data_IF_759841844866
#
_entry.id   IF_759841844866
#
_cell.length_a   1.000
_cell.length_b   1.000
_cell.length_c   1.000
_cell.angle_alpha   90.00
_cell.angle_beta   90.00
_cell.angle_gamma   90.00
#
_symmetry.space_group_name_H-M   'P 1'
#
loop_
_entity.id
_entity.type
_entity.pdbx_description
1 polymer ?
#
# COMPACT_ATOMS: atom_id res chain seq x y z
N UNK A 1 -25.64 3.50 60.22
CA UNK A 1 -26.13 3.32 59.27
C UNK A 1 -25.37 4.15 58.03
N UNK A 2 -24.45 5.71 58.53
CA UNK A 2 -23.66 6.30 57.78
C UNK A 2 -22.42 5.97 57.38
N UNK A 3 -22.06 4.74 57.94
CA UNK A 3 -20.69 4.59 57.90
C UNK A 3 -20.56 3.49 56.62
N UNK A 4 -21.29 2.86 56.63
CA UNK A 4 -21.63 1.55 55.51
C UNK A 4 -21.98 2.13 54.34
N UNK A 5 -22.85 3.55 54.38
CA UNK A 5 -23.37 4.18 52.92
C UNK A 5 -21.96 4.54 52.66
N UNK A 6 -21.31 5.36 53.07
CA UNK A 6 -20.39 6.14 52.68
C UNK A 6 -18.53 5.04 51.98
N UNK A 7 -18.93 3.74 52.71
CA UNK A 7 -17.39 2.82 52.42
C UNK A 7 -18.87 2.00 51.10
N UNK A 8 -19.61 1.53 50.74
CA UNK A 8 -20.13 1.60 50.01
C UNK A 8 -20.15 2.20 48.66
N UNK A 9 -19.96 3.72 48.96
CA UNK A 9 -19.77 5.14 48.50
C UNK A 9 -18.39 4.77 47.07
N UNK A 10 -17.23 4.76 48.46
CA UNK A 10 -15.50 4.88 48.53
C UNK A 10 -15.68 3.35 47.33
N UNK A 11 -16.06 1.74 47.71
CA UNK A 11 -16.05 0.72 46.76
C UNK A 11 -16.71 1.30 45.16
N UNK A 12 -17.67 1.80 45.17
CA UNK A 12 -18.63 2.09 43.69
C UNK A 12 -17.11 2.94 42.97
N UNK A 13 -16.52 3.68 43.56
CA UNK A 13 -15.21 4.69 43.00
C UNK A 13 -13.92 4.22 42.56
N UNK A 14 -13.87 2.75 42.99
CA UNK A 14 -12.74 2.27 43.00
C UNK A 14 -11.23 2.68 44.18
N UNK A 15 -12.05 3.21 45.02
CA UNK A 15 -11.11 4.07 46.31
C UNK A 15 -11.20 2.69 47.23
N UNK A 16 -10.43 1.61 47.10
CA UNK A 16 -9.97 0.62 48.05
C UNK A 16 -9.43 0.86 49.43
N UNK A 17 -8.77 1.47 49.24
CA UNK A 17 -7.69 1.62 50.62
C UNK A 17 -8.62 3.08 51.60
N UNK A 18 -9.27 3.73 50.61
CA UNK A 18 -10.14 4.77 51.91
C UNK A 18 -11.99 4.17 51.80
N UNK A 19 -12.05 3.10 51.13
CA UNK A 19 -13.16 1.99 51.52
C UNK A 19 -12.62 1.27 52.59
N UNK A 20 -11.78 0.47 52.96
CA UNK A 20 -11.07 -0.56 53.99
C UNK A 20 -11.20 0.28 55.10
N UNK A 21 -10.20 1.64 55.33
CA UNK A 21 -10.48 2.11 56.87
C UNK A 21 -12.32 2.65 56.77
N UNK A 22 -12.93 3.35 56.01
CA UNK A 22 -14.23 3.60 56.32
C UNK A 22 -15.00 2.02 57.33
N UNK A 23 -14.61 0.96 56.62
CA UNK A 23 -15.32 -0.02 57.06
C UNK A 23 -14.80 -0.60 58.46
N UNK A 24 -13.35 0.03 59.07
CA UNK A 24 -12.59 -0.43 59.84
C UNK A 24 -13.11 0.36 60.90
N UNK A 25 -13.89 1.58 60.74
CA UNK A 25 -14.65 2.29 61.79
C UNK A 25 -15.57 1.94 62.10
N UNK A 26 -16.51 0.74 61.80
CA UNK A 26 -17.55 0.13 61.97
C UNK A 26 -17.12 -0.72 62.92
N UNK A 27 -16.37 -1.26 63.15
CA UNK A 27 -15.91 -2.74 63.87
C UNK A 27 -15.53 -2.38 65.76
N UNK A 28 -15.17 -1.41 65.72
CA UNK A 28 -15.03 -1.14 67.33
C UNK A 28 -16.76 -0.64 67.82
N UNK A 29 -18.01 -0.29 67.10
CA UNK A 29 -19.11 0.11 67.27
C UNK A 29 -20.32 -1.55 67.06
N UNK A 30 -19.41 -2.76 67.04
CA UNK A 30 -20.54 -3.20 67.24
C UNK A 30 -19.96 -5.04 68.14
N UNK A 31 -20.38 -5.76 68.45
CA UNK A 31 -20.22 -6.88 69.06
C UNK A 31 -19.20 -7.61 68.43
N UNK A 32 -17.74 -8.04 69.64
CA UNK A 32 -16.73 -8.64 68.41
C UNK A 32 -17.29 -10.14 68.61
N UNK A 33 -18.39 -10.87 68.80
CA UNK A 33 -18.51 -11.88 68.27
C UNK A 33 -20.07 -11.71 67.42
N UNK A 34 -20.51 -11.24 66.54
CA UNK A 34 -21.81 -10.49 65.93
C UNK A 34 -21.40 -11.20 64.74
N UNK A 35 -22.37 -11.28 63.90
CA UNK A 35 -21.86 -12.37 62.40
C UNK A 35 -21.51 -10.54 61.60
N UNK A 36 -22.17 -9.76 61.97
CA UNK A 36 -21.62 -8.33 61.21
C UNK A 36 -20.78 -8.50 61.36
N UNK A 37 -19.42 -8.21 62.68
CA UNK A 37 -17.97 -8.35 62.82
C UNK A 37 -17.52 -8.77 62.22
N UNK A 38 -17.75 -10.48 62.05
CA UNK A 38 -16.94 -11.21 61.20
C UNK A 38 -17.11 -10.79 59.53
N UNK A 39 -18.28 -10.60 58.81
CA UNK A 39 -18.21 -9.83 57.96
C UNK A 39 -17.70 -8.80 57.23
N UNK A 40 -17.70 -7.59 58.29
CA UNK A 40 -16.89 -6.48 57.98
C UNK A 40 -15.20 -6.95 57.61
N UNK A 41 -14.98 -7.68 58.57
CA UNK A 41 -13.03 -8.21 58.91
C UNK A 41 -13.35 -9.00 57.45
N UNK A 42 -14.39 -9.75 57.09
CA UNK A 42 -13.78 -10.59 56.01
C UNK A 42 -13.74 -9.24 54.89
N UNK A 43 -14.59 -8.63 54.79
CA UNK A 43 -14.79 -7.10 53.49
C UNK A 43 -13.22 -6.46 53.73
N UNK A 44 -13.03 -6.22 54.76
CA UNK A 44 -11.75 -5.81 55.37
C UNK A 44 -10.33 -6.08 53.97
N UNK A 45 -10.60 -7.76 54.34
CA UNK A 45 -9.97 -8.52 54.11
C UNK A 45 -9.39 -8.49 52.25
N UNK A 46 -10.48 -8.40 51.67
CA UNK A 46 -10.88 -8.29 50.37
C UNK A 46 -10.69 -7.30 49.76
N UNK A 47 -11.06 -6.16 50.63
CA UNK A 47 -10.40 -4.58 49.70
C UNK A 47 -9.01 -4.31 50.23
N UNK A 48 -8.38 -5.21 50.84
CA UNK A 48 -6.42 -5.05 51.10
C UNK A 48 -5.89 -6.04 49.98
N UNK A 49 -6.59 -7.31 49.78
CA UNK A 49 -6.06 -7.91 48.38
C UNK A 49 -6.45 -7.66 47.39
N UNK A 50 -7.48 -6.43 47.11
CA UNK A 50 -7.68 -6.09 45.42
C UNK A 50 -6.96 -5.08 45.59
N UNK A 51 -6.38 -4.24 46.57
CA UNK A 51 -5.47 -3.16 46.59
C UNK A 51 -3.97 -3.65 46.41
N UNK A 52 -3.63 -4.35 47.09
CA UNK A 52 -2.44 -5.24 46.41
C UNK A 52 -2.19 -5.98 45.34
N UNK A 53 -2.95 -6.21 44.14
CA UNK A 53 -3.47 -6.68 42.94
C UNK A 53 -3.46 -5.33 42.00
N UNK A 54 -4.27 -4.43 42.62
CA UNK A 54 -4.34 -3.36 41.66
C UNK A 54 -3.09 -2.71 41.03
N UNK A 55 -3.44 -2.17 39.63
CA UNK A 55 -2.09 -2.09 38.81
C UNK A 55 -1.72 -0.53 39.35
N UNK A 56 -0.83 -0.40 39.37
CA UNK A 56 -0.31 1.05 40.00
C UNK A 56 -1.28 2.02 39.12
N UNK A 57 -1.20 3.38 39.97
CA UNK A 57 -2.77 4.00 39.49
C UNK A 57 -2.11 5.08 37.99
N UNK A 58 -2.55 4.50 36.81
CA UNK A 58 -1.75 5.15 35.83
C UNK A 58 -1.62 6.89 35.95
N UNK A 59 -0.64 7.39 36.33
CA UNK A 59 -0.23 8.73 36.23
C UNK A 59 -0.87 9.29 34.52
N UNK A 60 -1.91 9.87 35.18
CA UNK A 60 -2.50 10.89 33.47
C UNK A 60 -1.73 11.80 33.31
N UNK A 61 -0.18 11.37 32.55
CA UNK A 61 0.62 12.33 32.31
C UNK A 61 0.36 13.52 32.34
N UNK A 62 0.53 14.80 32.40
CA UNK A 62 0.21 16.35 31.66
C UNK A 62 0.47 16.39 30.24
N UNK A 63 1.35 15.96 29.62
CA UNK A 63 1.72 15.64 28.26
C UNK A 63 0.70 15.16 27.73
N UNK A 64 -0.43 14.67 27.79
CA UNK A 64 -1.70 14.02 26.95
C UNK A 64 -2.44 15.36 26.53
N UNK A 65 -2.32 16.03 27.71
CA UNK A 65 -3.34 17.24 27.42
C UNK A 65 -2.74 18.28 26.79
N UNK A 66 -1.36 18.45 26.25
CA UNK A 66 -1.09 19.18 24.91
C UNK A 66 -0.81 18.69 23.95
N UNK A 67 -0.91 17.10 23.76
CA UNK A 67 -1.30 16.42 22.62
C UNK A 67 -2.83 15.97 22.09
N UNK A 68 -3.80 16.41 23.11
CA UNK A 68 -5.09 16.65 22.99
C UNK A 68 -5.54 17.17 22.04
N UNK A 69 -5.29 18.17 21.39
CA UNK A 69 -5.75 19.39 20.02
C UNK A 69 -4.89 19.02 18.74
N UNK A 70 -3.88 17.99 19.01
CA UNK A 70 -2.69 17.46 17.71
C UNK A 70 -3.72 15.81 17.37
N UNK A 71 -4.47 15.67 18.38
CA UNK A 71 -5.02 14.11 18.33
C UNK A 71 -6.16 13.70 17.44
N UNK A 72 -6.76 14.97 17.04
CA UNK A 72 -8.07 14.89 16.37
C UNK A 72 -7.43 15.11 14.72
N UNK A 73 -5.80 15.92 14.63
CA UNK A 73 -4.93 16.39 13.55
C UNK A 73 -4.25 15.01 13.14
N UNK A 74 -3.66 13.99 14.01
CA UNK A 74 -2.97 12.44 13.90
C UNK A 74 -4.38 11.97 13.16
N UNK A 75 -5.35 11.67 13.84
CA UNK A 75 -6.34 11.17 13.44
C UNK A 75 -6.78 11.58 11.87
N UNK A 76 -7.13 12.45 11.83
CA UNK A 76 -7.19 13.32 10.49
C UNK A 76 -6.25 13.44 9.82
N UNK A 77 -4.44 13.05 9.84
CA UNK A 77 -3.79 12.18 9.07
C UNK A 77 -3.67 10.93 8.95
N UNK A 78 -3.90 10.71 9.53
CA UNK A 78 -4.20 8.93 9.54
C UNK A 78 -5.10 8.26 9.08
N UNK A 79 -6.35 9.08 9.04
CA UNK A 79 -7.29 9.42 7.92
C UNK A 79 -7.01 9.61 6.47
N UNK A 80 -6.27 10.68 6.64
CA UNK A 80 -5.68 11.52 5.55
C UNK A 80 -4.48 10.66 4.59
N UNK A 81 -4.11 9.22 5.06
CA UNK A 81 -4.06 8.23 4.23
C UNK A 81 -4.94 7.67 3.39
N UNK A 82 -6.14 7.27 4.25
CA UNK A 82 -6.94 6.53 3.62
C UNK A 82 -7.84 7.77 2.61
N UNK A 83 -8.00 8.75 3.13
CA UNK A 83 -8.83 9.73 1.71
C UNK A 83 -7.67 9.96 0.81
N UNK A 84 -6.50 10.44 0.96
CA UNK A 84 -5.40 10.54 0.41
C UNK A 84 -5.13 9.34 -0.74
N UNK A 85 -5.32 8.15 -0.53
CA UNK A 85 -5.59 7.03 -0.99
C UNK A 85 -6.48 7.20 -2.08
N UNK A 86 -7.91 7.28 -1.24
CA UNK A 86 -8.93 7.02 -2.11
C UNK A 86 -9.20 8.23 -3.07
N UNK A 87 -8.32 9.88 -2.79
CA UNK A 87 -8.37 10.51 -3.78
C UNK A 87 -7.64 10.19 -5.00
N UNK A 88 -6.23 9.35 -4.73
CA UNK A 88 -5.32 8.95 -5.80
C UNK A 88 -5.87 7.76 -6.53
N UNK A 89 -6.58 6.95 -5.93
CA UNK A 89 -7.47 5.63 -6.04
C UNK A 89 -8.78 6.85 -7.43
N UNK A 90 -8.83 7.72 -7.15
CA UNK A 90 -10.10 8.11 -7.86
C UNK A 90 -9.67 8.69 -8.83
N UNK A 91 -8.56 9.42 -8.87
CA UNK A 91 -7.72 9.99 -9.67
C UNK A 91 -7.22 9.39 -10.89
N UNK A 92 -6.60 8.34 -10.66
CA UNK A 92 -5.96 7.58 -11.29
C UNK A 92 -6.92 6.60 -12.23
N UNK A 93 -7.89 6.32 -10.98
CA UNK A 93 -9.29 5.14 -12.28
C UNK A 93 -9.70 6.30 -13.34
N UNK A 94 -9.72 7.88 -12.92
CA UNK A 94 -10.75 8.33 -13.45
C UNK A 94 -9.49 8.71 -14.69
N UNK A 95 -8.29 8.84 -14.83
CA UNK A 95 -7.59 8.87 -15.71
C UNK A 95 -7.91 8.14 -16.60
N UNK A 96 -7.72 6.72 -16.12
CA UNK A 96 -7.83 5.68 -17.01
C UNK A 96 -8.93 5.53 -17.67
N UNK A 97 -9.93 5.92 -16.96
CA UNK A 97 -11.41 5.40 -17.80
C UNK A 97 -11.48 6.94 -19.20
N UNK A 98 -10.98 8.16 -18.50
CA UNK A 98 -11.10 9.16 -18.99
C UNK A 98 -10.29 9.08 -20.75
N UNK A 99 -9.26 8.23 -19.92
CA UNK A 99 -8.36 7.48 -21.62
C UNK A 99 -9.01 6.54 -22.26
N UNK A 100 -9.78 5.88 -21.49
CA UNK A 100 -10.37 4.80 -22.45
C UNK A 100 -11.15 5.09 -23.45
N UNK A 101 -12.48 6.38 -22.19
CA UNK A 101 -13.37 6.84 -23.27
C UNK A 101 -12.77 7.79 -24.43
N UNK A 102 -11.19 8.46 -24.52
CA UNK A 102 -11.05 9.35 -25.35
C UNK A 102 -10.60 8.41 -26.68
N UNK A 103 -9.84 7.53 -26.38
CA UNK A 103 -9.80 6.05 -27.75
C UNK A 103 -11.09 5.75 -28.08
N UNK A 104 -11.77 4.91 -27.31
CA UNK A 104 -13.18 4.29 -27.55
C UNK A 104 -13.82 5.47 -28.61
N UNK A 105 -13.69 6.11 -28.48
CA UNK A 105 -14.56 7.57 -29.14
C UNK A 105 -13.75 7.70 -30.41
N UNK A 106 -12.50 7.71 -31.10
CA UNK A 106 -11.68 7.63 -31.65
C UNK A 106 -11.99 6.66 -32.97
N UNK A 107 -11.88 5.55 -31.92
CA UNK A 107 -11.58 4.36 -32.68
C UNK A 107 -12.51 2.83 -32.50
N UNK A 108 -13.26 3.12 -31.75
CA UNK A 108 -14.45 2.73 -31.63
C UNK A 108 -14.02 1.10 -30.71
N UNK A 109 -14.92 0.39 -30.90
CA UNK A 109 -14.84 -1.17 -30.09
C UNK A 109 -13.55 -1.81 -30.39
N UNK A 110 -12.91 -2.03 -31.61
CA UNK A 110 -11.48 -2.29 -31.99
C UNK A 110 -10.68 -1.96 -30.99
N UNK A 111 -10.27 -0.48 -30.87
CA UNK A 111 -9.58 0.07 -29.54
C UNK A 111 -9.76 -1.21 -28.34
N UNK A 112 -10.95 -0.73 -27.68
CA UNK A 112 -10.87 -1.52 -26.25
C UNK A 112 -10.47 -3.07 -26.51
N UNK A 113 -11.15 -3.72 -27.41
CA UNK A 113 -10.35 -5.38 -27.63
C UNK A 113 -9.48 -5.68 -28.07
N UNK A 114 -8.58 -4.67 -28.52
CA UNK A 114 -6.54 -4.30 -28.90
C UNK A 114 -6.41 -4.44 -27.53
N UNK A 115 -7.17 -3.26 -27.11
CA UNK A 115 -6.24 -2.81 -25.60
C UNK A 115 -6.33 -3.66 -24.26
N UNK A 116 -7.49 -4.63 -24.23
CA UNK A 116 -7.93 -5.46 -23.37
C UNK A 116 -6.83 -7.17 -23.81
N UNK A 117 -6.52 -7.36 -24.74
CA UNK A 117 -5.76 -7.75 -25.24
C UNK A 117 -4.26 -8.03 -24.80
N UNK A 118 -3.78 -6.57 -24.89
CA UNK A 118 -2.53 -5.88 -24.83
C UNK A 118 -2.38 -6.21 -23.11
N UNK A 119 -3.63 -5.70 -22.17
CA UNK A 119 -2.98 -6.26 -20.60
C UNK A 119 -3.44 -7.81 -20.69
N UNK A 120 -4.45 -8.42 -21.61
CA UNK A 120 -3.74 -9.70 -21.46
C UNK A 120 -2.31 -10.75 -21.60
N UNK A 121 -1.77 -9.59 -22.43
CA UNK A 121 -0.36 -10.15 -22.89
C UNK A 121 0.79 -10.00 -21.92
N UNK A 122 0.40 -8.78 -21.34
CA UNK A 122 1.00 -8.07 -19.97
C UNK A 122 1.12 -9.03 -18.67
N UNK A 123 -0.59 -9.41 -18.61
CA UNK A 123 -0.56 -10.77 -17.00
C UNK A 123 0.28 -11.86 -17.44
N UNK A 124 -0.19 -12.48 -19.16
CA UNK A 124 0.94 -13.37 -19.73
C UNK A 124 2.24 -13.54 -19.17
N UNK A 125 2.92 -12.34 -19.64
CA UNK A 125 3.97 -12.27 -18.85
C UNK A 125 4.50 -12.69 -17.64
N UNK A 126 3.75 -12.15 -16.60
CA UNK A 126 3.85 -12.85 -14.81
C UNK A 126 3.76 -14.32 -15.23
N UNK A 127 2.17 -14.49 -15.33
CA UNK A 127 2.26 -15.75 -15.51
C UNK A 127 2.76 -16.80 -16.10
N UNK A 128 3.86 -16.42 -17.70
CA UNK A 128 4.48 -17.40 -18.01
C UNK A 128 5.72 -17.10 -17.48
N UNK A 129 6.45 -16.48 -16.44
CA UNK A 129 7.82 -16.49 -15.88
C UNK A 129 7.23 -16.97 -14.35
N UNK A 130 6.38 -16.88 -13.71
CA UNK A 130 6.44 -17.39 -12.86
C UNK A 130 6.11 -19.16 -13.20
N UNK A 131 5.32 -20.01 -14.16
CA UNK A 131 5.39 -21.29 -14.75
C UNK A 131 6.79 -21.51 -14.94
N UNK A 132 7.65 -21.28 -15.78
CA UNK A 132 8.96 -21.17 -15.86
C UNK A 132 10.01 -21.46 -14.66
N UNK A 133 9.34 -20.57 -13.38
CA UNK A 133 10.12 -21.36 -12.02
C UNK A 133 9.97 -21.98 -11.58
N UNK A 134 8.85 -22.57 -11.68
CA UNK A 134 8.22 -24.37 -11.40
C UNK A 134 7.46 -23.62 -10.04
N UNK A 135 7.24 -22.22 -9.90
CA UNK A 135 6.16 -21.84 -9.23
C UNK A 135 4.55 -21.91 -9.28
N UNK A 136 3.53 -22.15 -8.55
CA UNK A 136 1.82 -21.92 -8.57
C UNK A 136 1.77 -20.83 -8.61
N UNK A 137 1.14 -20.97 -10.57
CA UNK A 137 0.54 -19.43 -10.60
C UNK A 137 -0.98 -20.16 -10.93
N UNK A 138 -1.89 -19.17 -10.87
CA UNK A 138 -3.44 -19.36 -11.03
C UNK A 138 -3.18 -18.66 -12.60
N UNK A 139 -4.83 -18.91 -13.30
CA UNK A 139 -4.92 -18.09 -14.35
C UNK A 139 -5.34 -16.93 -13.93
N UNK A 140 -5.08 -15.81 -15.12
CA UNK A 140 -5.12 -14.13 -14.73
C UNK A 140 -6.49 -14.36 -14.81
N UNK A 141 -6.76 -13.58 -13.47
CA UNK A 141 -8.49 -12.86 -13.43
C UNK A 141 -8.65 -11.78 -13.38
N UNK A 142 -9.49 -11.17 -14.08
CA UNK A 142 -9.92 -9.88 -15.02
C UNK A 142 -10.64 -9.25 -14.10
N UNK A 143 -10.38 -8.23 -13.20
CA UNK A 143 -10.95 -7.17 -12.38
C UNK A 143 -11.59 -5.67 -13.21
N UNK A 144 -12.99 -5.95 -13.16
CA UNK A 144 -13.51 -5.08 -13.99
C UNK A 144 -12.94 -3.90 -13.34
N UNK A 145 -12.48 -2.48 -14.87
CA UNK A 145 -12.23 -1.27 -14.19
C UNK A 145 -10.71 -1.64 -13.43
N UNK A 146 -9.92 -2.35 -13.47
CA UNK A 146 -8.76 -2.32 -12.63
C UNK A 146 -7.43 -2.96 -13.44
N UNK A 147 -7.74 -4.05 -14.61
CA UNK A 147 -7.19 -4.86 -15.30
C UNK A 147 -7.24 -6.21 -15.08
N UNK A 148 -6.37 -7.05 -15.45
CA UNK A 148 -6.10 -8.49 -15.07
C UNK A 148 -4.53 -8.72 -14.06
N UNK A 149 -4.68 -9.42 -12.82
CA UNK A 149 -3.92 -9.61 -12.12
C UNK A 149 -3.98 -11.58 -11.61
N UNK A 150 -2.46 -12.16 -12.21
CA UNK A 150 -2.01 -13.36 -11.69
C UNK A 150 -1.80 -13.61 -10.17
N UNK A 151 -2.78 -14.39 -9.52
CA UNK A 151 -2.57 -14.51 -8.73
C UNK A 151 -1.57 -15.62 -8.05
N UNK A 152 -0.78 -15.60 -6.93
CA UNK A 152 0.76 -16.81 -6.83
C UNK A 152 0.66 -17.18 -5.79
N UNK A 153 0.98 -18.25 -5.38
CA UNK A 153 1.45 -18.66 -3.64
C UNK A 153 3.14 -18.05 -3.53
N UNK A 154 3.78 -17.03 -2.76
CA UNK A 154 4.93 -16.53 -2.82
C UNK A 154 5.88 -16.86 -1.43
N UNK A 155 5.16 -18.45 -0.91
CA UNK A 155 5.93 -18.43 0.22
C UNK A 155 7.36 -19.05 0.40
N UNK A 156 8.23 -18.68 0.72
CA UNK A 156 9.54 -18.85 0.88
C UNK A 156 10.39 -18.04 -0.78
N UNK A 157 10.04 -17.84 -1.46
CA UNK A 157 10.36 -17.19 -2.86
C UNK A 157 11.41 -15.42 -2.61
N UNK A 158 12.58 -15.60 -2.96
CA UNK A 158 13.10 -14.50 -2.68
C UNK A 158 12.67 -13.13 -3.34
N UNK A 159 13.56 -12.31 -2.38
CA UNK A 159 12.59 -11.22 -3.44
C UNK A 159 13.15 -10.53 -4.64
N UNK A 160 14.23 -11.33 -5.15
CA UNK A 160 14.61 -11.02 -6.64
C UNK A 160 13.68 -11.39 -7.30
N UNK A 161 13.43 -13.03 -7.04
CA UNK A 161 12.69 -13.80 -7.98
C UNK A 161 11.23 -12.88 -7.74
N UNK A 162 11.10 -12.41 -6.75
CA UNK A 162 9.87 -11.58 -7.00
C UNK A 162 9.63 -10.50 -8.07
N UNK A 163 10.97 -9.29 -7.47
CA UNK A 163 11.70 -8.39 -8.91
C UNK A 163 11.37 -9.22 -9.95
N UNK A 164 11.59 -10.15 -10.57
CA UNK A 164 12.06 -10.65 -11.72
C UNK A 164 10.62 -11.17 -11.96
N UNK A 165 9.61 -11.55 -11.87
CA UNK A 165 8.25 -11.97 -11.96
C UNK A 165 7.69 -10.39 -12.29
N UNK A 166 7.76 -9.51 -11.12
CA UNK A 166 7.30 -8.28 -11.38
C UNK A 166 7.42 -7.41 -12.74
N UNK A 167 8.46 -7.50 -13.22
CA UNK A 167 9.09 -6.97 -14.54
C UNK A 167 8.73 -8.05 -15.95
N UNK A 168 8.43 -9.10 -15.20
CA UNK A 168 8.33 -9.77 -16.58
C UNK A 168 6.82 -9.25 -17.50
N UNK A 169 5.79 -8.62 -16.85
CA UNK A 169 4.40 -8.58 -17.56
C UNK A 169 4.86 -6.91 -18.01
N UNK A 170 5.18 -5.98 -17.36
CA UNK A 170 6.26 -5.34 -18.35
C UNK A 170 7.04 -5.43 -19.54
N UNK A 171 7.90 -6.08 -19.39
CA UNK A 171 8.41 -6.90 -20.69
C UNK A 171 7.57 -7.39 -21.53
N UNK A 172 6.57 -8.07 -21.87
CA UNK A 172 5.49 -9.10 -22.32
C UNK A 172 5.04 -7.46 -23.26
N UNK A 173 4.34 -6.59 -22.21
CA UNK A 173 3.58 -5.60 -22.84
C UNK A 173 4.48 -4.48 -23.90
N UNK A 174 5.84 -4.28 -23.45
CA UNK A 174 6.54 -4.05 -24.08
C UNK A 174 6.75 -4.54 -25.53
N UNK A 175 6.94 -5.66 -25.89
CA UNK A 175 6.77 -6.85 -26.85
C UNK A 175 5.16 -6.61 -27.78
N UNK A 176 3.99 -6.36 -26.63
CA UNK A 176 2.90 -6.10 -27.39
C UNK A 176 2.58 -5.26 -28.16
N UNK A 177 2.99 -3.83 -27.21
CA UNK A 177 3.13 -2.43 -28.23
C UNK A 177 4.45 -2.36 -28.97
N UNK A 178 5.51 -3.40 -29.26
CA UNK A 178 6.25 -3.32 -30.47
C UNK A 178 5.84 -4.19 -31.66
N UNK A 179 4.67 -4.99 -31.12
CA UNK A 179 4.53 -5.39 -32.16
C UNK A 179 3.35 -4.57 -32.68
N UNK A 180 1.80 -4.07 -32.03
CA UNK A 180 1.59 -3.02 -32.78
C UNK A 180 2.00 -1.42 -33.22
N UNK A 181 3.29 -1.48 -33.02
CA UNK A 181 4.13 -0.11 -33.12
C UNK A 181 4.80 -0.97 -34.73
N UNK A 182 5.19 -2.21 -34.89
CA UNK A 182 5.56 -2.30 -36.51
C UNK A 182 4.47 -2.81 -37.52
N UNK A 183 3.01 -2.88 -36.88
CA UNK A 183 2.35 -2.83 -37.16
C UNK A 183 1.25 -1.30 -38.50
N UNK A 184 1.40 -0.29 -37.52
CA UNK A 184 1.29 0.59 -37.46
C UNK A 184 2.41 0.75 -38.89
N UNK A 185 3.95 0.71 -38.56
CA UNK A 185 4.88 1.40 -39.60
C UNK A 185 4.44 0.84 -40.85
N UNK A 186 4.08 -0.44 -41.14
CA UNK A 186 3.52 -1.25 -42.21
C UNK A 186 1.85 -0.92 -42.96
N UNK A 187 0.87 -0.74 -41.97
CA UNK A 187 -0.22 -0.02 -42.53
C UNK A 187 -0.62 1.07 -42.11
N UNK A 188 0.12 1.90 -41.51
CA UNK A 188 -0.01 3.79 -41.11
C UNK A 188 -1.73 3.61 -40.94
N UNK A 189 -1.80 2.59 -39.91
CA UNK A 189 -3.44 2.45 -39.61
C UNK A 189 -3.12 3.35 -37.55
N UNK A 190 -4.03 4.51 -37.59
CA UNK A 190 -3.79 4.92 -36.28
C UNK A 190 -4.06 3.94 -35.30
N UNK A 191 -5.25 3.19 -35.31
CA UNK A 191 -5.47 2.49 -34.58
C UNK A 191 -4.40 1.71 -33.50
N UNK A 192 -3.33 1.13 -34.58
CA UNK A 192 -2.03 0.25 -34.21
C UNK A 192 -0.97 1.16 -33.03
N UNK A 193 -0.85 2.38 -33.66
CA UNK A 193 0.08 3.62 -33.48
C UNK A 193 -0.64 3.28 -31.69
N UNK A 194 -1.91 4.20 -31.46
CA UNK A 194 -2.65 4.50 -30.37
C UNK A 194 -2.56 3.45 -29.57
N UNK A 195 -2.96 1.88 -29.98
CA UNK A 195 -2.77 1.08 -28.90
C UNK A 195 -0.87 0.89 -28.61
N UNK A 196 0.12 0.96 -29.73
CA UNK A 196 1.30 0.67 -28.91
C UNK A 196 1.42 1.39 -27.89
N UNK A 197 0.94 2.79 -28.39
CA UNK A 197 1.59 4.17 -27.45
C UNK A 197 0.54 3.80 -26.53
N UNK A 198 -0.55 3.27 -26.22
CA UNK A 198 -1.29 2.93 -25.20
C UNK A 198 -0.98 2.05 -24.23
N UNK A 199 -0.23 1.03 -24.48
CA UNK A 199 -0.03 -0.37 -24.15
C UNK A 199 1.65 0.47 -23.25
N UNK A 200 2.62 1.17 -24.46
CA UNK A 200 3.65 1.50 -23.85
C UNK A 200 3.60 2.28 -22.18
N UNK A 201 2.42 2.87 -22.41
CA UNK A 201 2.14 4.12 -21.12
C UNK A 201 1.30 3.32 -20.18
N UNK A 202 0.57 2.36 -20.56
CA UNK A 202 0.23 1.60 -18.85
C UNK A 202 1.23 0.71 -18.46
N UNK A 203 2.41 0.24 -18.95
CA UNK A 203 3.21 -0.58 -19.25
C UNK A 203 4.45 0.00 -17.88
N UNK A 204 4.29 1.58 -18.27
CA UNK A 204 5.10 2.82 -17.63
C UNK A 204 4.57 3.02 -16.73
N UNK A 205 3.32 3.34 -16.30
CA UNK A 205 2.59 3.41 -15.48
C UNK A 205 2.56 2.07 -13.81
N UNK A 206 2.75 1.24 -14.85
CA UNK A 206 3.12 -0.11 -13.83
C UNK A 206 4.53 0.17 -13.37
N UNK A 207 5.14 0.82 -13.66
CA UNK A 207 6.38 0.36 -13.02
C UNK A 207 7.02 1.30 -12.15
N UNK A 208 5.78 2.19 -11.98
CA UNK A 208 5.85 3.57 -10.78
C UNK A 208 5.89 2.42 -9.67
N UNK A 209 6.89 2.84 -8.93
CA UNK A 209 7.48 1.84 -7.97
C UNK A 209 6.70 2.01 -6.38
N UNK A 210 5.24 2.07 -6.74
CA UNK A 210 4.38 2.36 -5.64
C UNK A 210 3.09 0.87 -5.56
N UNK A 211 3.17 0.92 -4.00
CA UNK A 211 1.93 0.56 -3.68
C UNK A 211 1.86 -1.39 -4.51
N UNK A 212 0.94 -1.44 -5.34
CA UNK A 212 0.90 -2.97 -5.52
C UNK A 212 1.37 -3.06 -7.18
N UNK A 213 1.84 -2.10 -7.52
CA UNK A 213 2.18 -2.01 -9.21
C UNK A 213 3.22 -2.88 -8.83
N UNK A 214 3.72 -3.51 -10.22
CA UNK A 214 5.26 -3.74 -10.70
C UNK A 214 6.24 -3.56 -10.45
N UNK A 215 6.93 -2.21 -10.39
CA UNK A 215 7.73 -1.08 -10.46
C UNK A 215 8.04 -1.35 -8.32
N UNK A 216 6.59 -1.17 -7.67
CA UNK A 216 6.43 -1.65 -6.55
C UNK A 216 7.21 -3.07 -5.70
N UNK A 217 7.29 -3.96 -6.64
CA UNK A 217 7.83 -5.49 -6.01
C UNK A 217 9.17 -5.36 -6.85
N UNK A 218 9.60 -4.29 -8.14
CA UNK A 218 10.50 -4.84 -8.69
C UNK A 218 11.41 -4.00 -8.08
N UNK A 219 11.03 -2.94 -7.46
CA UNK A 219 12.04 -1.95 -5.96
C UNK A 219 12.73 -2.32 -4.82
N UNK A 220 11.95 -3.58 -4.53
CA UNK A 220 12.53 -4.22 -3.31
C UNK A 220 13.29 -4.68 -3.22
N UNK A 221 14.33 -5.62 -4.88
CA UNK A 221 15.23 -6.20 -4.78
C UNK A 221 16.27 -5.27 -4.97
N UNK A 222 16.34 -3.76 -5.00
CA UNK A 222 17.09 -2.30 -5.54
C UNK A 222 17.81 -2.24 -3.97
N UNK A 223 18.82 -2.22 -4.26
CA UNK A 223 19.82 -1.48 -3.08
C UNK A 223 19.67 0.11 -2.85
N UNK A 224 19.71 1.38 -2.40
CA UNK A 224 20.24 2.57 -2.86
C UNK A 224 20.96 2.95 -3.50
N UNK A 225 22.02 2.64 -3.83
CA UNK A 225 22.92 2.81 -4.94
C UNK A 225 22.13 2.58 -6.61
N UNK A 226 21.14 1.29 -6.20
CA UNK A 226 20.48 0.81 -7.64
C UNK A 226 19.47 1.79 -8.01
N UNK A 227 18.70 2.49 -6.62
CA UNK A 227 17.43 3.28 -6.58
C UNK A 227 17.93 4.84 -7.16
N UNK A 228 19.21 5.17 -6.76
CA UNK A 228 19.93 6.30 -7.17
C UNK A 228 19.99 6.27 -8.77
N UNK A 229 20.75 5.47 -9.17
CA UNK A 229 20.74 4.74 -10.77
C UNK A 229 19.66 5.04 -11.80
N UNK A 230 18.38 4.33 -10.96
CA UNK A 230 17.36 4.17 -11.82
C UNK A 230 16.91 5.72 -11.98
N UNK A 231 17.18 6.38 -10.99
CA UNK A 231 16.35 7.39 -10.54
C UNK A 231 16.91 8.84 -11.48
N UNK A 232 18.43 8.28 -11.89
CA UNK A 232 19.03 9.42 -12.75
C UNK A 232 18.48 9.00 -14.18
N UNK A 233 18.33 7.75 -14.18
CA UNK A 233 17.63 7.11 -15.89
C UNK A 233 16.30 7.82 -16.05
N UNK A 234 15.15 7.55 -14.93
CA UNK A 234 14.07 8.32 -15.19
C UNK A 234 13.68 9.57 -15.62
N UNK A 235 15.24 10.39 -14.87
CA UNK A 235 15.10 12.03 -14.99
C UNK A 235 15.71 11.96 -16.43
N UNK A 236 16.81 11.47 -16.78
CA UNK A 236 17.74 11.47 -18.36
C UNK A 236 16.22 10.92 -19.75
N UNK A 237 15.02 10.13 -19.23
CA UNK A 237 14.52 9.64 -19.92
C UNK A 237 12.85 10.79 -19.93
N UNK A 238 12.77 11.43 -19.20
CA UNK A 238 11.97 12.46 -18.95
C UNK A 238 12.40 13.64 -19.46
N UNK A 239 13.42 14.27 -19.38
CA UNK A 239 14.40 15.14 -20.45
C UNK A 239 14.31 14.74 -21.76
N UNK A 240 14.13 14.13 -21.89
CA UNK A 240 14.80 13.01 -23.92
C UNK A 240 13.25 13.12 -24.15
N UNK A 241 12.17 12.35 -23.54
CA UNK A 241 11.49 11.79 -24.26
C UNK A 241 9.89 12.81 -24.20
N UNK A 242 10.22 13.95 -22.89
CA UNK A 242 9.01 15.21 -22.21
C UNK A 242 8.23 14.11 -21.89
N UNK A 243 7.69 13.07 -21.73
CA UNK A 243 6.26 12.79 -21.30
C UNK A 243 6.63 12.55 -19.71
N UNK A 244 5.34 13.38 -19.12
CA UNK A 244 5.31 13.22 -18.00
C UNK A 244 4.98 11.70 -17.13
N UNK A 245 5.17 11.11 -17.39
CA UNK A 245 5.11 9.43 -17.03
C UNK A 245 6.60 9.30 -16.31
N UNK A 246 7.60 9.21 -16.89
CA UNK A 246 8.74 9.60 -16.31
C UNK A 246 9.08 10.24 -14.88
N UNK A 247 8.35 11.10 -14.90
CA UNK A 247 8.55 11.88 -14.42
C UNK A 247 7.83 11.29 -12.71
N UNK A 248 6.39 10.86 -12.92
CA UNK A 248 6.07 9.94 -11.77
C UNK A 248 6.66 8.48 -11.68
N UNK A 249 7.03 7.90 -12.22
CA UNK A 249 8.30 6.56 -11.91
C UNK A 249 9.72 7.22 -11.27
N UNK A 250 10.32 8.51 -11.22
CA UNK A 250 11.51 9.20 -10.87
C UNK A 250 10.51 9.27 -9.67
N UNK A 251 9.46 10.34 -9.37
CA UNK A 251 8.72 10.42 -7.83
C UNK A 251 8.83 9.26 -7.07
N UNK A 252 8.48 8.25 -7.80
CA UNK A 252 7.85 6.80 -6.98
C UNK A 252 9.35 6.17 -6.95
N UNK A 253 10.10 6.40 -7.35
CA UNK A 253 11.76 5.89 -6.92
C UNK A 253 12.27 7.12 -5.68
N UNK A 254 12.34 8.27 -5.65
CA UNK A 254 12.46 8.88 -4.95
C UNK A 254 11.49 9.05 -3.54
N UNK A 255 10.41 8.79 -3.61
CA UNK A 255 9.96 8.10 -2.38
C UNK A 255 10.06 6.38 -1.95
N UNK A 256 10.95 5.87 -2.60
CA UNK A 256 11.56 4.71 -2.22
C UNK A 256 12.90 4.59 -1.57
N UNK A 257 13.19 5.73 -1.61
CA UNK A 257 14.72 6.45 -0.87
C UNK A 257 14.77 6.49 0.62
N UNK A 258 13.27 7.06 0.78
CA UNK A 258 13.41 6.99 1.98
C UNK A 258 12.55 5.98 2.88
N UNK A 259 12.41 5.21 2.28
CA UNK A 259 11.48 3.79 2.52
C UNK A 259 12.78 2.26 3.44
N UNK A 260 12.25 2.09 4.46
CA UNK A 260 13.14 1.12 5.03
C UNK A 260 13.52 0.02 4.55
N UNK A 261 12.42 -0.29 3.49
CA UNK A 261 12.57 -1.90 2.72
C UNK A 261 13.58 -2.56 1.89
N UNK A 262 14.97 -1.56 2.47
CA UNK A 262 16.28 -2.16 1.45
C UNK A 262 16.47 -4.14 1.55
N UNK A 263 16.85 -4.48 0.59
CA UNK A 263 17.16 -5.64 0.53
C UNK A 263 18.24 -6.35 1.38
N UNK A 264 18.11 -7.50 1.89
CA UNK A 264 19.16 -8.35 2.57
C UNK A 264 20.54 -8.04 1.30
N UNK A 265 19.97 -8.63 -0.04
CA UNK A 265 21.08 -9.18 -0.93
C UNK A 265 20.14 -8.26 -2.17
N UNK A 266 20.88 -7.31 -2.36
CA UNK A 266 20.12 -6.62 -3.58
C UNK A 266 20.69 -7.54 -4.89
N UNK A 267 20.09 -6.80 -5.86
CA UNK A 267 20.87 -7.58 -7.19
C UNK A 267 20.83 -6.52 -8.65
N UNK A 268 21.97 -6.44 -8.97
CA UNK A 268 22.12 -5.52 -10.00
C UNK A 268 21.19 -5.78 -11.58
N UNK A 269 21.36 -7.45 -11.55
CA UNK A 269 20.90 -7.76 -12.45
C UNK A 269 19.15 -7.00 -12.93
N UNK A 270 18.31 -7.21 -11.89
CA UNK A 270 17.52 -6.80 -11.30
C UNK A 270 17.03 -5.18 -11.83
N UNK A 271 18.43 -4.50 -11.44
CA UNK A 271 18.52 -2.88 -11.69
C UNK A 271 18.36 -2.67 -13.15
N UNK A 272 19.56 -3.51 -13.27
CA UNK A 272 19.45 -3.17 -15.31
C UNK A 272 18.40 -3.64 -16.16
N UNK A 273 17.91 -4.61 -15.48
CA UNK A 273 16.21 -5.43 -16.28
C UNK A 273 15.60 -4.29 -15.91
N UNK A 274 15.12 -3.84 -14.77
CA UNK A 274 14.07 -2.64 -14.92
C UNK A 274 14.53 -1.62 -15.84
N UNK A 275 15.95 -1.13 -15.79
CA UNK A 275 16.02 0.10 -16.42
C UNK A 275 16.10 -0.40 -17.80
N UNK A 276 16.17 -1.44 -18.39
CA UNK A 276 16.11 -2.07 -19.88
C UNK A 276 15.03 -1.76 -20.27
N UNK A 277 13.81 -2.28 -19.39
CA UNK A 277 12.32 -2.42 -19.85
C UNK A 277 12.11 -1.34 -19.85
N UNK A 278 12.35 -0.17 -19.12
CA UNK A 278 11.58 1.17 -18.78
C UNK A 278 12.49 2.09 -20.12
N UNK A 279 13.54 1.64 -20.63
CA UNK A 279 14.14 2.78 -21.69
C UNK A 279 13.44 2.32 -22.80
N UNK A 280 13.38 0.77 -23.36
CA UNK A 280 12.69 0.22 -24.21
C UNK A 280 11.44 1.03 -24.23
N UNK A 281 10.41 0.44 -23.47
CA UNK A 281 8.96 1.51 -23.48
C UNK A 281 9.60 3.00 -23.90
N UNK A 282 10.65 3.87 -22.96
CA UNK A 282 10.80 5.01 -23.41
C UNK A 282 10.47 5.39 -24.96
N UNK A 283 11.55 4.38 -25.34
CA UNK A 283 11.92 4.69 -26.93
C UNK A 283 10.64 4.32 -27.76
N UNK A 284 10.12 3.75 -27.54
CA UNK A 284 8.77 2.73 -28.32
C UNK A 284 7.86 4.35 -28.19
N UNK A 285 7.56 4.71 -26.84
CA UNK A 285 6.75 5.62 -26.93
C UNK A 285 7.23 7.33 -27.68
N UNK A 286 8.60 7.62 -27.24
CA UNK A 286 9.33 8.43 -28.25
C UNK A 286 9.46 8.48 -29.83
N UNK A 287 8.73 7.06 -30.25
CA UNK A 287 9.09 6.53 -32.00
C UNK A 287 7.19 6.63 -32.25
N UNK A 288 6.94 6.37 -30.96
CA UNK A 288 5.14 6.40 -31.71
C UNK A 288 4.54 8.27 -31.96
N UNK A 289 3.56 8.11 -32.74
CA UNK A 289 2.84 9.67 -33.05
C UNK A 289 2.16 10.03 -31.85
N UNK A 290 2.29 11.17 -31.18
CA UNK A 290 1.13 11.57 -30.35
C UNK A 290 1.75 12.17 -29.30
N UNK A 291 0.92 12.81 -27.96
CA UNK A 291 1.64 13.81 -26.80
C UNK A 291 0.99 13.31 -25.83
N UNK A 292 1.79 12.54 -24.67
CA UNK A 292 0.95 12.21 -23.79
C UNK A 292 0.17 10.92 -23.88
N UNK A 293 -0.99 10.78 -23.29
CA UNK A 293 -1.78 9.47 -23.30
C UNK A 293 -2.87 10.06 -24.47
N UNK A 294 -2.74 10.84 -25.67
CA UNK A 294 -3.87 11.48 -26.12
C UNK A 294 -3.29 11.47 -27.34
N UNK A 295 -3.62 11.03 -28.65
CA UNK A 295 -3.37 11.20 -30.46
C UNK A 295 -3.72 12.41 -30.70
N UNK A 296 -2.61 13.15 -31.87
CA UNK A 296 -2.52 13.93 -32.54
C UNK A 296 -4.01 13.54 -33.77
#
# INVERSE_FOLDING_TARGET
MRISARAKSLEAQDQLLPAREEWLKALPLLPANSTQAEWIRGQVYKLELAAKVAPPPEEKHAWTRKLGPLAPIAILLAKSKTLLLAIFKLKFLFSLFAFMGVYWTLFGPAFGVGFVVLILVHEMGHYIDIRRRGLPADMPVFLPGLGAYVRWRAIGVTRQTRAAVSLAGPLAGFLGAAVCAALWYRTANGLWAALARSTAGLNILNLIPVWVLDGGQAATALSKAERFALLAVCLLLWLFVGEGMFFLVAAGVTYRLFTKDLPPQPSPAIAAYFVTVLAALGALLHLMPGTGLVPR
#
